data_IF_766977165072
#
_entry.id   IF_766977165072
#
_cell.length_a   1.000
_cell.length_b   1.000
_cell.length_c   1.000
_cell.angle_alpha   90.00
_cell.angle_beta   90.00
_cell.angle_gamma   90.00
#
_symmetry.space_group_name_H-M   'P 1'
#
loop_
_entity.id
_entity.type
_entity.pdbx_description
1 polymer ?
#
# COMPACT_ATOMS: atom_id res chain seq x y z
N UNK A 1 32.82 -21.26 -4.46
CA UNK A 1 33.25 -20.22 -4.43
C UNK A 1 32.62 -18.82 -4.55
N UNK A 2 33.03 -18.04 -3.50
CA UNK A 2 31.94 -16.53 -3.68
C UNK A 2 32.48 -15.86 -5.25
N UNK A 3 32.13 -14.29 -5.43
CA UNK A 3 32.51 -13.13 -6.24
C UNK A 3 33.03 -12.22 -5.85
N UNK A 4 34.16 -11.87 -6.18
CA UNK A 4 34.77 -10.36 -5.87
C UNK A 4 33.96 -9.62 -5.88
N UNK A 5 33.57 -8.91 -4.75
CA UNK A 5 32.60 -7.64 -4.92
C UNK A 5 33.73 -6.70 -4.84
N UNK A 6 33.37 -5.36 -4.82
CA UNK A 6 33.75 -3.94 -4.33
C UNK A 6 32.44 -3.37 -3.07
N UNK A 7 32.60 -3.50 -2.14
CA UNK A 7 31.83 -2.48 -1.13
C UNK A 7 32.15 -1.13 -1.16
N UNK A 8 31.60 -0.60 -1.89
CA UNK A 8 31.53 1.19 -1.97
C UNK A 8 31.26 2.47 -0.81
N UNK A 9 30.91 1.58 0.29
CA UNK A 9 30.85 2.38 1.24
C UNK A 9 32.14 1.95 2.52
N UNK A 10 32.87 1.27 2.03
CA UNK A 10 34.04 0.80 2.52
C UNK A 10 35.82 0.90 2.23
N UNK A 11 35.00 1.02 0.43
CA UNK A 11 36.46 1.05 -0.29
C UNK A 11 36.80 -0.02 -0.38
N UNK A 12 36.66 -1.71 -0.07
CA UNK A 12 37.22 -2.86 0.00
C UNK A 12 36.58 -3.42 -1.27
N UNK A 13 37.30 -4.51 -1.05
CA UNK A 13 37.05 -5.83 -1.95
C UNK A 13 36.79 -7.29 -1.24
N UNK A 14 35.56 -7.57 -0.91
CA UNK A 14 35.26 -8.94 -0.32
C UNK A 14 34.89 -9.91 -1.36
N UNK A 15 34.97 -11.04 -0.50
CA UNK A 15 34.28 -12.39 -1.48
C UNK A 15 33.15 -12.55 -1.41
N UNK A 16 31.88 -12.05 -1.96
CA UNK A 16 30.74 -12.38 -1.24
C UNK A 16 30.38 -14.02 -2.29
N UNK A 17 29.34 -14.35 -0.88
CA UNK A 17 28.84 -15.41 -1.13
C UNK A 17 27.48 -15.58 -0.99
N UNK A 18 26.72 -14.57 -1.10
CA UNK A 18 25.58 -14.85 -1.42
C UNK A 18 24.71 -13.57 -1.12
N UNK A 19 24.08 -12.40 -2.18
CA UNK A 19 23.07 -11.23 -1.83
C UNK A 19 21.40 -11.57 -1.79
N UNK A 20 20.91 -10.52 -1.05
CA UNK A 20 19.51 -10.77 -1.23
C UNK A 20 18.33 -9.55 -1.85
N UNK A 21 18.53 -9.84 -3.20
CA UNK A 21 18.45 -8.63 -3.68
C UNK A 21 16.76 -8.15 -3.90
N UNK A 22 15.66 -9.29 -3.62
CA UNK A 22 13.87 -9.07 -3.21
C UNK A 22 13.98 -10.10 -2.85
N UNK A 23 12.74 -9.60 -1.73
CA UNK A 23 11.93 -10.63 -1.26
C UNK A 23 10.38 -10.62 -1.35
N UNK A 24 9.94 -11.32 -2.03
CA UNK A 24 8.38 -11.47 -2.09
C UNK A 24 7.68 -12.11 -1.10
N UNK A 25 6.79 -10.95 -0.45
CA UNK A 25 6.38 -11.26 1.33
C UNK A 25 4.68 -10.66 0.48
N UNK A 26 3.75 -11.29 1.40
CA UNK A 26 2.19 -11.20 1.42
C UNK A 26 1.64 -9.87 2.47
N UNK A 27 1.14 -9.64 2.81
CA UNK A 27 0.76 -7.97 3.48
C UNK A 27 1.48 -8.15 4.77
N UNK A 28 0.96 -9.07 5.65
CA UNK A 28 1.62 -9.26 6.78
C UNK A 28 2.62 -9.33 6.83
N UNK A 29 3.77 -10.75 6.16
CA UNK A 29 5.19 -10.53 6.37
C UNK A 29 5.83 -9.23 5.71
N UNK A 30 5.34 -8.13 4.62
CA UNK A 30 5.83 -7.10 4.79
C UNK A 30 5.79 -6.39 5.58
N UNK A 31 4.54 -6.22 6.75
CA UNK A 31 4.83 -5.43 8.18
C UNK A 31 5.46 -5.64 8.93
N UNK A 32 6.03 -7.67 9.68
CA UNK A 32 6.74 -7.60 9.94
C UNK A 32 8.42 -7.50 9.19
N UNK A 33 8.99 -7.42 8.02
CA UNK A 33 9.92 -7.33 7.54
C UNK A 33 10.30 -5.71 7.48
N UNK A 34 9.23 -4.61 7.33
CA UNK A 34 9.60 -3.32 6.38
C UNK A 34 9.28 -2.63 8.59
N UNK A 35 8.87 -3.45 9.34
CA UNK A 35 8.49 -2.35 10.54
C UNK A 35 7.09 -2.08 10.48
N UNK A 36 6.44 -2.02 9.03
CA UNK A 36 5.17 -1.08 8.68
C UNK A 36 3.84 -1.98 9.57
N UNK A 37 3.13 -0.92 10.00
CA UNK A 37 1.53 -1.67 10.44
C UNK A 37 0.70 -1.88 9.80
N UNK A 38 0.64 -2.97 8.97
CA UNK A 38 -0.12 -3.32 8.31
C UNK A 38 -1.76 -3.43 8.70
N UNK A 39 -2.01 -2.81 10.13
CA UNK A 39 -3.55 -2.40 10.67
C UNK A 39 -4.05 -1.18 10.96
N UNK A 40 -4.77 -0.54 10.65
CA UNK A 40 -5.36 0.93 11.06
C UNK A 40 -5.29 1.57 9.91
N UNK A 41 -5.79 2.59 9.93
CA UNK A 41 -6.39 3.31 8.38
C UNK A 41 -5.12 3.52 7.49
N UNK A 42 -3.93 4.01 8.00
CA UNK A 42 -2.60 4.28 7.35
C UNK A 42 -2.25 2.49 6.94
N UNK A 43 -2.82 1.77 7.43
CA UNK A 43 -2.04 0.21 6.65
C UNK A 43 -1.97 0.17 5.50
N UNK A 44 -2.46 0.53 4.65
CA UNK A 44 -1.79 0.31 2.83
C UNK A 44 -0.33 1.01 2.66
N UNK A 45 0.76 0.05 1.96
CA UNK A 45 1.82 0.79 1.89
C UNK A 45 1.80 1.34 0.15
N UNK A 46 0.82 1.49 -0.15
CA UNK A 46 0.74 1.96 -1.71
C UNK A 46 0.22 3.50 -1.71
N UNK A 47 -0.76 3.35 -0.40
CA UNK A 47 -1.80 4.79 -0.57
C UNK A 47 -1.37 5.62 0.89
N UNK A 48 -0.92 5.05 1.66
CA UNK A 48 -0.23 5.60 3.62
C UNK A 48 -1.65 6.34 3.84
N UNK A 49 -0.92 7.50 3.80
CA UNK A 49 -1.67 8.82 4.41
C UNK A 49 -2.52 9.36 3.62
N UNK A 50 -2.47 9.05 2.02
CA UNK A 50 -3.40 9.12 0.92
C UNK A 50 -4.77 8.15 1.30
N UNK A 51 -4.88 7.23 2.18
CA UNK A 51 -5.98 6.57 2.03
C UNK A 51 -7.15 7.32 2.35
N UNK A 52 -8.58 6.51 2.09
CA UNK A 52 -9.66 7.25 2.40
C UNK A 52 -10.21 6.71 4.00
N UNK A 53 -9.75 5.57 4.19
CA UNK A 53 -10.13 4.83 5.27
C UNK A 53 -10.55 5.52 6.60
N UNK A 54 -11.15 5.11 7.81
CA UNK A 54 -11.31 6.21 8.46
C UNK A 54 -11.52 4.87 10.04
N UNK A 55 -11.70 5.45 10.97
CA UNK A 55 -11.86 4.86 12.43
C UNK A 55 -13.79 5.22 12.60
N UNK A 56 -14.47 3.94 13.04
CA UNK A 56 -15.32 4.04 13.33
C UNK A 56 -15.25 4.46 14.88
N UNK A 57 -16.48 5.60 15.34
CA UNK A 57 -16.66 6.59 15.87
C UNK A 57 -16.65 5.55 17.79
N UNK A 58 -17.63 4.73 17.22
CA UNK A 58 -17.80 3.75 18.53
C UNK A 58 -16.72 2.91 18.83
N UNK A 59 -16.99 2.03 17.55
CA UNK A 59 -15.51 1.10 17.52
C UNK A 59 -14.18 1.06 17.55
N UNK A 60 -13.78 2.43 17.33
CA UNK A 60 -12.18 2.49 16.92
C UNK A 60 -11.68 1.49 16.02
N UNK A 61 -12.07 0.98 15.42
CA UNK A 61 -11.74 -0.09 14.26
C UNK A 61 -11.99 0.82 12.85
N UNK A 62 -10.81 0.81 12.31
CA UNK A 62 -10.23 0.88 10.94
C UNK A 62 -11.61 0.55 10.14
N UNK A 63 -11.96 1.39 8.88
CA UNK A 63 -13.13 0.80 8.26
C UNK A 63 -12.53 1.27 6.65
N UNK A 64 -12.66 0.39 6.08
CA UNK A 64 -12.05 1.21 4.40
C UNK A 64 -13.51 0.94 3.45
N UNK A 65 -15.03 1.06 4.13
CA UNK A 65 -15.74 1.36 3.48
C UNK A 65 -15.78 2.46 2.36
N UNK A 66 -17.07 2.58 1.32
CA UNK A 66 -16.90 3.25 0.02
C UNK A 66 -15.70 3.58 -0.14
N UNK A 67 -14.13 3.31 0.31
CA UNK A 67 -12.78 3.56 -0.40
C UNK A 67 -12.86 3.27 -1.79
N UNK A 68 -13.19 2.07 -2.07
CA UNK A 68 -13.16 1.28 -3.41
C UNK A 68 -13.65 2.02 -4.45
N UNK A 69 -14.47 3.14 -4.38
CA UNK A 69 -15.23 3.56 -5.20
C UNK A 69 -14.42 3.95 -6.94
N UNK A 70 -13.49 4.78 -6.11
CA UNK A 70 -12.13 5.55 -6.97
C UNK A 70 -11.65 4.69 -8.02
N UNK A 71 -11.95 3.47 -7.69
CA UNK A 71 -11.53 1.83 -8.79
C UNK A 71 -12.18 1.70 -10.20
N UNK A 72 -13.72 2.87 -9.66
CA UNK A 72 -14.62 2.47 -11.33
C UNK A 72 -14.15 3.15 -12.21
N UNK A 73 -14.81 3.34 -13.45
CA UNK A 73 -14.60 4.20 -14.49
C UNK A 73 -15.60 5.35 -13.45
N UNK A 74 -14.95 6.67 -14.39
CA UNK A 74 -15.21 8.17 -13.93
C UNK A 74 -17.02 8.53 -14.07
N UNK A 75 -17.35 7.72 -15.00
CA UNK A 75 -19.02 7.56 -15.31
C UNK A 75 -19.60 6.49 -15.05
N UNK A 76 -19.44 5.32 -14.22
CA UNK A 76 -20.19 4.37 -13.50
C UNK A 76 -20.99 5.33 -12.66
N UNK A 77 -22.08 4.63 -13.05
CA UNK A 77 -23.32 4.99 -12.09
C UNK A 77 -23.22 5.40 -10.61
N UNK A 78 -22.96 4.08 -10.14
CA UNK A 78 -22.15 3.82 -8.61
C UNK A 78 -21.25 4.90 -7.83
N UNK A 79 -20.43 5.69 -8.60
CA UNK A 79 -19.88 6.95 -8.02
C UNK A 79 -20.83 8.19 -7.91
N UNK A 80 -21.94 8.19 -8.72
CA UNK A 80 -23.11 9.24 -8.12
C UNK A 80 -24.42 8.78 -7.04
N UNK A 81 -24.42 7.19 -6.59
CA UNK A 81 -25.17 6.78 -6.06
C UNK A 81 -24.67 7.04 -4.36
N UNK A 82 -25.70 7.97 -3.97
CA UNK A 82 -25.83 8.81 -2.30
C UNK A 82 -26.43 8.13 -1.39
N UNK A 83 -27.44 7.08 -1.81
CA UNK A 83 -27.77 6.39 -1.06
C UNK A 83 -27.51 4.98 -0.68
N UNK A 84 -26.97 4.07 -1.66
CA UNK A 84 -25.73 3.00 -1.27
C UNK A 84 -25.24 3.17 -0.66
N UNK A 85 -24.27 3.65 -0.69
CA UNK A 85 -22.65 4.28 -0.24
C UNK A 85 -22.90 5.27 1.14
N UNK A 86 -21.68 5.76 1.17
CA UNK A 86 -21.59 6.81 2.23
C UNK A 86 -22.37 8.13 1.75
N UNK A 87 -23.64 8.59 3.36
CA UNK A 87 -25.09 9.36 2.62
C UNK A 87 -24.25 10.47 2.50
N UNK A 88 -24.88 11.22 0.97
CA UNK A 88 -24.42 12.11 0.12
C UNK A 88 -23.77 11.96 -0.31
N UNK A 89 -22.49 11.20 -0.62
CA UNK A 89 -21.31 11.44 -0.60
C UNK A 89 -21.22 10.72 -2.69
N UNK A 90 -20.40 11.93 -3.21
CA UNK A 90 -19.98 11.08 -4.98
C UNK A 90 -18.62 11.55 -5.00
N UNK A 91 -18.29 10.13 -5.56
CA UNK A 91 -16.67 9.81 -6.10
C UNK A 91 -16.30 10.36 -6.83
N UNK A 92 -15.49 11.71 -6.56
CA UNK A 92 -14.97 11.95 -8.25
C UNK A 92 -13.55 11.84 -8.21
N UNK A 93 -13.07 11.24 -7.61
CA UNK A 93 -11.15 10.68 -7.51
C UNK A 93 -11.02 9.99 -8.28
N UNK A 94 -10.33 9.84 -8.58
CA UNK A 94 -9.30 8.86 -9.71
C UNK A 94 -8.09 7.73 -8.64
N UNK A 95 -8.61 6.75 -8.64
CA UNK A 95 -7.20 5.61 -8.27
C UNK A 95 -6.18 6.05 -8.79
N UNK A 96 -5.21 5.98 -7.66
CA UNK A 96 -3.65 6.25 -7.98
C UNK A 96 -3.65 5.00 -8.82
N UNK A 97 -2.97 5.81 -10.20
CA UNK A 97 -2.25 3.91 -10.91
C UNK A 97 -1.76 3.13 -10.22
N UNK A 98 -1.98 1.59 -10.25
CA UNK A 98 -1.42 0.96 -9.72
C UNK A 98 0.40 1.33 -10.12
N UNK A 99 1.06 0.69 -8.98
CA UNK A 99 2.58 0.81 -9.23
C UNK A 99 2.98 -0.38 -10.19
N UNK A 100 3.04 0.17 -11.24
CA UNK A 100 3.86 -1.01 -11.93
C UNK A 100 5.38 -1.11 -11.57
N UNK A 101 5.54 -2.47 -11.04
CA UNK A 101 6.98 -2.51 -10.48
C UNK A 101 7.98 -2.64 -11.66
N UNK A 102 7.75 -1.64 -12.73
CA UNK A 102 9.37 -1.63 -13.50
C UNK A 102 10.23 -0.53 -13.26
#
# INVERSE_FOLDING_TARGET
MGVLTRDSARDETFAMRAALMWTMNDLPAYGMASGWSSAGVIGCPVYMEDTRAFYLQNGRKACYFDCHRQFLPLDYPYRRNKKAFTKNQVERKVARPRLTGE
#
